data_IF_967282699936
#
_entry.id   IF_967282699936
#
_cell.length_a   1.000
_cell.length_b   1.000
_cell.length_c   1.000
_cell.angle_alpha   90.00
_cell.angle_beta   90.00
_cell.angle_gamma   90.00
#
_symmetry.space_group_name_H-M   'P 1'
#
loop_
_entity.id
_entity.type
_entity.pdbx_description
1 polymer ?
#
# COMPACT_ATOMS: atom_id res chain seq x y z
N UNK A 1 -40.59 13.77 -13.74
CA UNK A 1 -39.61 14.19 -13.72
C UNK A 1 -38.67 13.50 -12.19
N UNK A 2 -39.79 12.62 -11.36
CA UNK A 2 -39.09 12.02 -9.98
C UNK A 2 -38.36 10.74 -10.55
N UNK A 3 -39.00 10.03 -11.84
CA UNK A 3 -38.19 8.78 -12.27
C UNK A 3 -36.80 8.46 -12.74
N UNK A 4 -36.54 9.68 -13.71
CA UNK A 4 -35.08 10.13 -14.01
C UNK A 4 -33.93 10.15 -12.89
N UNK A 5 -34.54 10.67 -11.74
CA UNK A 5 -34.27 10.92 -10.70
C UNK A 5 -33.46 9.78 -9.93
N UNK A 6 -34.89 9.00 -9.87
CA UNK A 6 -34.48 7.72 -9.20
C UNK A 6 -33.66 6.62 -9.85
N UNK A 7 -33.46 6.78 -11.51
CA UNK A 7 -32.83 5.97 -12.28
C UNK A 7 -31.40 6.20 -11.94
N UNK A 8 -31.02 7.47 -11.84
CA UNK A 8 -29.32 8.27 -11.93
C UNK A 8 -28.48 7.58 -10.71
N UNK A 9 -30.02 7.41 -9.65
CA UNK A 9 -29.34 7.29 -8.17
C UNK A 9 -28.89 5.54 -7.89
N UNK A 10 -30.30 5.17 -8.78
CA UNK A 10 -30.11 3.54 -8.77
C UNK A 10 -28.36 2.94 -9.50
N UNK A 11 -28.25 3.80 -10.77
CA UNK A 11 -27.13 3.82 -11.34
C UNK A 11 -25.70 3.93 -10.96
N UNK A 12 -26.21 4.99 -9.68
CA UNK A 12 -24.64 5.58 -9.12
C UNK A 12 -24.69 4.54 -7.68
N UNK A 13 -25.81 3.87 -7.48
CA UNK A 13 -25.66 3.28 -6.06
C UNK A 13 -24.82 2.06 -6.86
N UNK A 14 -25.48 0.99 -8.11
CA UNK A 14 -25.16 -0.14 -8.58
C UNK A 14 -23.84 -0.02 -8.72
N UNK A 15 -23.07 1.08 -9.64
CA UNK A 15 -21.52 1.36 -9.62
C UNK A 15 -20.40 1.11 -8.35
N UNK A 16 -21.32 2.08 -7.78
CA UNK A 16 -20.47 2.08 -6.37
C UNK A 16 -20.24 0.27 -5.69
N UNK A 17 -21.80 -0.15 -5.38
CA UNK A 17 -21.81 -1.72 -4.89
C UNK A 17 -20.83 -2.61 -5.69
N UNK A 18 -20.91 -2.43 -7.17
CA UNK A 18 -19.76 -3.29 -8.01
C UNK A 18 -18.50 -2.94 -7.98
N UNK A 19 -18.53 -1.48 -7.52
CA UNK A 19 -16.93 -1.04 -7.52
C UNK A 19 -16.31 -1.87 -6.08
N UNK A 20 -17.62 -1.70 -5.26
CA UNK A 20 -16.74 -2.37 -4.20
C UNK A 20 -16.40 -3.86 -3.43
N UNK A 21 -17.84 -4.88 -4.76
CA UNK A 21 -17.37 -5.58 -4.46
C UNK A 21 -16.54 -6.32 -5.61
N UNK A 22 -15.88 -5.88 -6.78
CA UNK A 22 -14.44 -6.08 -7.47
C UNK A 22 -13.41 -5.93 -6.55
N UNK A 23 -13.70 -4.54 -5.60
CA UNK A 23 -12.12 -4.85 -5.03
C UNK A 23 -12.23 -5.75 -3.63
N UNK A 24 -13.48 -6.36 -2.53
CA UNK A 24 -13.49 -6.86 -1.98
C UNK A 24 -13.05 -8.31 -2.83
N UNK A 25 -13.15 -8.49 -3.79
CA UNK A 25 -13.51 -9.94 -4.70
C UNK A 25 -11.35 -9.58 -4.98
N UNK A 26 -11.44 -8.12 -5.54
CA UNK A 26 -9.71 -8.19 -5.91
C UNK A 26 -8.87 -8.45 -4.72
N UNK A 27 -9.37 -8.23 -3.61
CA UNK A 27 -8.22 -7.93 -2.40
C UNK A 27 -8.50 -9.45 -1.52
N UNK A 28 -9.83 -10.27 -1.82
CA UNK A 28 -9.55 -11.40 -1.28
C UNK A 28 -9.25 -13.02 -1.88
N UNK A 29 -9.34 -12.42 -3.49
CA UNK A 29 -8.95 -13.34 -4.29
C UNK A 29 -7.68 -13.71 -4.25
N UNK A 30 -6.56 -11.95 -4.26
CA UNK A 30 -5.13 -12.15 -4.14
C UNK A 30 -4.51 -12.60 -3.41
N UNK A 31 -5.35 -12.57 -2.28
CA UNK A 31 -4.82 -12.86 -0.70
C UNK A 31 -4.90 -14.55 -0.81
N UNK A 32 -5.43 -15.09 -1.71
CA UNK A 32 -5.05 -16.75 -1.69
C UNK A 32 -3.45 -16.88 -2.58
N UNK A 33 -3.12 -15.68 -3.58
CA UNK A 33 -1.53 -15.82 -3.66
C UNK A 33 -0.65 -15.96 -2.67
N UNK A 34 0.44 -16.26 -2.49
CA UNK A 34 1.24 -16.42 -0.89
C UNK A 34 1.83 -15.05 -0.85
N UNK A 35 1.53 -14.88 0.44
CA UNK A 35 1.62 -13.48 0.56
C UNK A 35 3.51 -12.99 0.63
N UNK A 36 4.70 -14.36 0.79
CA UNK A 36 5.78 -14.46 0.70
C UNK A 36 5.95 -13.90 -0.99
N UNK A 37 5.39 -14.01 -1.79
CA UNK A 37 5.57 -13.78 -3.05
C UNK A 37 5.42 -12.70 -3.66
N UNK A 38 4.80 -11.74 -2.76
CA UNK A 38 4.43 -10.46 -2.80
C UNK A 38 5.55 -9.24 -3.04
N UNK A 39 6.23 -9.10 -4.04
CA UNK A 39 7.31 -8.55 -5.20
C UNK A 39 7.04 -7.05 -5.20
N UNK A 40 7.71 -6.42 -4.00
CA UNK A 40 7.15 -4.78 -4.39
C UNK A 40 7.86 -4.65 -5.94
N UNK A 41 6.73 -4.10 -6.35
CA UNK A 41 6.88 -3.40 -7.79
C UNK A 41 8.04 -2.03 -7.86
N UNK A 42 8.93 -2.14 -8.06
CA UNK A 42 10.16 -1.64 -8.25
C UNK A 42 9.89 -0.02 -9.06
N UNK A 43 8.92 -0.49 -10.14
CA UNK A 43 8.26 0.37 -11.08
C UNK A 43 7.55 1.76 -10.25
N UNK A 44 6.86 1.69 -9.05
CA UNK A 44 6.14 2.44 -8.60
C UNK A 44 7.09 3.73 -7.81
N UNK A 45 8.54 2.93 -7.50
CA UNK A 45 9.13 4.33 -6.92
C UNK A 45 9.77 4.99 -8.57
N UNK A 46 9.83 4.32 -9.45
CA UNK A 46 10.34 5.73 -10.65
C UNK A 46 8.57 6.51 -11.10
N UNK A 47 7.64 6.20 -10.93
CA UNK A 47 6.44 6.57 -10.98
C UNK A 47 5.89 7.59 -10.54
N UNK A 48 6.78 7.54 -8.60
CA UNK A 48 5.87 8.53 -8.23
C UNK A 48 7.27 9.22 -7.42
N UNK A 49 8.82 9.90 -7.84
CA UNK A 49 9.85 10.48 -7.44
C UNK A 49 9.56 11.23 -6.42
N UNK A 50 9.94 11.07 -4.94
CA UNK A 50 9.87 12.03 -3.95
C UNK A 50 11.16 12.80 -4.36
N UNK A 51 10.36 14.66 -4.22
CA UNK A 51 11.05 15.32 -4.11
C UNK A 51 12.04 15.81 -3.28
N UNK A 52 13.42 16.31 -2.84
CA UNK A 52 14.55 16.72 -1.74
C UNK A 52 14.26 16.43 -0.26
N UNK A 53 13.36 16.33 0.34
CA UNK A 53 12.93 15.64 1.29
C UNK A 53 12.74 14.43 2.07
N UNK A 54 12.22 14.07 1.25
CA UNK A 54 11.40 12.61 1.54
C UNK A 54 12.33 11.43 0.84
N UNK A 55 13.30 11.86 -0.02
CA UNK A 55 14.52 10.61 0.01
C UNK A 55 15.68 10.61 1.07
N UNK A 56 15.06 11.05 2.22
CA UNK A 56 15.51 10.82 3.33
C UNK A 56 14.92 9.38 4.18
N UNK A 57 13.77 8.63 3.63
CA UNK A 57 13.40 7.65 4.42
C UNK A 57 13.95 6.69 3.76
N UNK A 58 14.59 5.74 4.50
CA UNK A 58 15.68 5.06 3.64
C UNK A 58 14.83 3.85 3.32
N UNK A 59 15.18 2.78 2.58
CA UNK A 59 14.11 1.34 2.02
C UNK A 59 13.91 -0.09 3.35
N UNK A 60 14.55 0.43 4.18
CA UNK A 60 14.77 0.14 5.45
C UNK A 60 15.54 1.12 6.40
N UNK A 61 15.09 0.84 7.73
CA UNK A 61 15.97 1.44 8.84
C UNK A 61 17.01 0.67 9.15
N UNK A 62 18.18 1.28 8.90
CA UNK A 62 19.32 -0.11 9.31
C UNK A 62 19.48 0.71 10.76
N UNK A 63 19.83 -1.01 11.27
CA UNK A 63 19.76 -1.30 12.66
C UNK A 63 21.92 -0.60 12.90
N UNK A 64 21.95 0.28 13.87
CA UNK A 64 23.44 0.30 14.21
C UNK A 64 24.00 -0.86 14.66
N UNK A 65 25.26 -1.25 13.92
CA UNK A 65 26.48 -1.88 14.03
C UNK A 65 26.56 -2.32 15.73
N UNK A 66 26.68 -0.92 16.74
CA UNK A 66 26.92 -0.94 17.68
C UNK A 66 26.15 -1.91 18.59
N UNK A 67 24.20 -1.55 18.36
CA UNK A 67 23.31 -2.24 18.93
C UNK A 67 23.55 -3.45 18.58
N UNK A 68 23.59 -4.39 16.93
CA UNK A 68 23.41 -5.25 16.92
C UNK A 68 24.49 -6.17 17.33
N UNK A 69 26.18 -5.56 17.66
CA UNK A 69 26.78 -6.23 18.18
C UNK A 69 26.33 -6.22 20.25
N UNK A 70 25.95 -5.29 20.63
CA UNK A 70 26.05 -5.32 22.05
C UNK A 70 24.49 -6.62 22.48
N UNK A 71 23.51 -6.67 21.53
CA UNK A 71 22.13 -7.62 21.45
C UNK A 71 23.46 -9.47 21.20
N UNK A 72 23.84 -9.14 20.19
CA UNK A 72 24.91 -10.04 20.11
C UNK A 72 25.46 -10.89 21.32
N UNK A 73 26.22 -9.92 21.75
CA UNK A 73 26.78 -10.23 22.88
C UNK A 73 26.03 -10.38 24.36
N UNK A 74 24.45 -10.15 24.50
CA UNK A 74 23.50 -10.92 25.62
C UNK A 74 23.09 -11.69 24.93
N UNK A 75 22.77 -12.42 23.93
CA UNK A 75 22.11 -13.30 23.18
C UNK A 75 22.57 -14.71 23.24
N UNK A 76 23.61 -14.84 23.94
CA UNK A 76 24.85 -16.60 24.17
C UNK A 76 24.03 -16.92 25.60
N UNK A 77 22.48 -17.83 24.63
CA UNK A 77 21.81 -18.54 25.87
C UNK A 77 21.61 -20.00 24.15
N UNK A 78 21.43 -21.29 25.01
CA UNK A 78 21.54 -22.04 24.18
C UNK A 78 20.19 -22.90 23.20
N UNK A 79 19.30 -21.97 23.42
CA UNK A 79 18.02 -21.66 22.87
C UNK A 79 17.98 -20.98 21.33
N UNK A 80 19.21 -20.08 21.20
CA UNK A 80 18.82 -19.41 20.07
C UNK A 80 18.67 -20.06 18.94
N UNK A 81 19.12 -20.66 18.14
CA UNK A 81 19.42 -22.19 17.23
C UNK A 81 17.84 -21.95 16.72
N UNK A 82 16.65 -22.45 17.53
CA UNK A 82 15.22 -22.66 16.66
C UNK A 82 14.48 -21.73 16.43
N UNK A 83 14.65 -20.26 17.04
CA UNK A 83 14.21 -19.09 16.21
C UNK A 83 14.45 -18.62 15.06
N UNK A 84 16.11 -18.70 14.62
CA UNK A 84 16.80 -17.88 13.54
C UNK A 84 15.79 -17.78 12.46
N UNK A 85 15.31 -19.18 11.62
CA UNK A 85 14.85 -18.84 10.59
C UNK A 85 13.16 -18.31 10.25
N UNK A 86 12.88 -18.12 11.51
CA UNK A 86 11.37 -17.66 11.66
C UNK A 86 11.62 -16.27 12.28
N UNK A 87 12.46 -15.80 12.38
CA UNK A 87 12.52 -14.66 13.08
C UNK A 87 13.35 -13.65 12.15
N UNK A 88 14.08 -14.38 11.07
CA UNK A 88 14.59 -14.12 9.07
C UNK A 88 13.37 -13.56 8.64
N UNK A 89 12.37 -14.69 9.18
CA UNK A 89 11.18 -14.23 7.65
C UNK A 89 10.41 -13.11 8.46
N UNK A 90 10.24 -12.83 9.63
CA UNK A 90 9.66 -12.16 10.23
C UNK A 90 10.01 -10.66 10.08
N UNK A 91 11.93 -10.46 9.81
CA UNK A 91 12.80 -9.68 9.82
C UNK A 91 11.98 -8.80 8.20
N UNK A 92 12.31 -9.86 7.20
CA UNK A 92 11.51 -9.82 5.55
C UNK A 92 10.49 -9.19 5.42
N UNK A 93 9.45 -9.62 6.16
CA UNK A 93 8.23 -9.63 6.23
C UNK A 93 8.04 -8.22 6.68
N UNK A 94 8.48 -7.63 7.99
CA UNK A 94 8.46 -6.00 8.55
C UNK A 94 9.04 -5.42 7.67
N UNK A 95 10.19 -5.44 6.67
CA UNK A 95 10.79 -4.78 6.00
C UNK A 95 10.31 -4.53 4.73
N UNK A 96 9.33 -5.67 4.13
CA UNK A 96 8.36 -5.69 3.13
C UNK A 96 7.18 -4.59 3.76
N UNK A 97 6.81 -4.66 4.76
CA UNK A 97 5.78 -3.83 4.76
C UNK A 97 6.10 -2.40 5.24
N UNK A 98 7.08 -2.40 6.14
CA UNK A 98 7.46 -1.06 6.11
C UNK A 98 8.28 -0.35 4.43
N UNK A 99 8.67 -1.10 3.11
CA UNK A 99 8.94 -0.16 2.26
C UNK A 99 7.46 -0.12 1.27
N UNK A 100 6.51 -1.02 1.49
CA UNK A 100 5.22 -0.76 0.73
C UNK A 100 4.71 0.14 1.55
N UNK A 101 4.24 0.73 3.03
CA UNK A 101 4.04 2.04 3.53
C UNK A 101 4.88 3.23 2.91
N UNK A 102 6.15 3.30 2.40
CA UNK A 102 7.01 4.09 2.04
C UNK A 102 6.73 4.27 0.71
N UNK A 103 6.00 3.55 -0.17
CA UNK A 103 5.15 3.91 -1.68
C UNK A 103 3.81 4.42 -1.56
N UNK A 104 3.58 3.84 -0.76
CA UNK A 104 1.97 4.35 -0.24
C UNK A 104 2.16 5.75 0.03
N UNK A 105 3.13 6.61 1.06
CA UNK A 105 3.29 7.84 1.30
C UNK A 105 3.90 8.08 0.13
N UNK A 106 4.44 7.77 -0.58
CA UNK A 106 5.00 8.69 -2.24
C UNK A 106 3.76 8.88 -3.45
N UNK A 107 3.00 8.05 -3.53
CA UNK A 107 2.13 8.24 -4.06
C UNK A 107 1.07 8.82 -3.56
N UNK A 108 0.78 9.15 -2.24
CA UNK A 108 -0.24 9.82 -1.41
C UNK A 108 0.07 11.45 -1.61
N UNK A 109 1.87 11.65 -1.39
CA UNK A 109 2.53 12.80 -1.88
C UNK A 109 2.03 13.51 -3.28
N UNK A 110 2.14 12.58 -4.43
CA UNK A 110 2.28 12.86 -5.57
C UNK A 110 0.80 13.14 -5.78
N UNK A 111 -0.41 12.47 -5.41
CA UNK A 111 -1.59 13.07 -5.35
C UNK A 111 -2.12 14.31 -4.77
N UNK A 112 -1.25 14.14 -3.39
CA UNK A 112 -1.85 15.92 -3.18
C UNK A 112 -1.30 16.52 -3.97
N UNK A 113 -0.07 16.76 -4.39
CA UNK A 113 0.28 17.97 -5.69
C UNK A 113 -0.49 17.65 -6.80
N UNK A 114 -0.59 17.08 -7.83
CA UNK A 114 -1.86 16.81 -8.61
C UNK A 114 -3.93 17.27 -8.06
N UNK A 115 -3.72 17.08 -6.76
CA UNK A 115 -5.22 17.85 -6.79
C UNK A 115 -5.40 19.31 -6.55
N UNK A 116 -4.08 19.47 -5.70
CA UNK A 116 -3.52 21.40 -5.69
C UNK A 116 -3.61 21.58 -7.14
N UNK A 117 -3.10 21.31 -8.13
CA UNK A 117 -2.89 21.51 -9.41
C UNK A 117 -4.29 21.64 -10.41
N UNK A 118 -4.88 20.50 -9.69
CA UNK A 118 -6.58 20.32 -10.36
C UNK A 118 -7.49 21.50 -10.07
N UNK A 119 -7.18 21.65 -8.48
CA UNK A 119 -8.19 22.80 -7.77
C UNK A 119 -7.91 24.24 -8.44
N UNK A 120 -6.29 24.62 -8.60
CA UNK A 120 -5.78 25.81 -9.91
C UNK A 120 -6.63 25.98 -10.88
N UNK A 121 -6.53 24.44 -11.53
CA UNK A 121 -7.31 24.62 -12.72
C UNK A 121 -8.66 24.76 -13.01
N UNK A 122 -9.52 24.24 -12.00
CA UNK A 122 -11.13 24.10 -11.87
C UNK A 122 -11.06 25.61 -11.75
N UNK A 123 -10.65 26.79 -11.00
CA UNK A 123 -10.51 28.19 -10.51
C UNK A 123 -10.47 28.99 -11.89
N UNK A 124 -9.33 28.18 -12.56
CA UNK A 124 -8.92 29.36 -13.67
C UNK A 124 -10.20 29.12 -14.70
N UNK A 125 -10.61 27.78 -15.03
CA UNK A 125 -11.71 26.88 -15.41
C UNK A 125 -12.90 28.22 -15.54
N UNK A 126 -13.94 28.27 -13.60
CA UNK A 126 -14.72 29.08 -13.67
C UNK A 126 -14.75 30.20 -14.14
N UNK A 127 -13.41 31.06 -14.05
CA UNK A 127 -13.27 32.58 -14.43
C UNK A 127 -12.82 32.69 -15.85
N UNK A 128 -12.97 31.74 -16.53
CA UNK A 128 -12.64 31.58 -18.23
C UNK A 128 -13.66 31.19 -18.77
N UNK A 129 -14.60 30.51 -17.89
CA UNK A 129 -16.35 30.52 -18.43
C UNK A 129 -16.91 32.06 -18.21
N UNK A 130 -16.70 32.61 -17.26
CA UNK A 130 -17.14 34.30 -17.27
C UNK A 130 -16.69 35.29 -18.59
N UNK A 131 -15.72 34.55 -19.14
CA UNK A 131 -15.29 35.29 -20.65
C UNK A 131 -15.18 35.12 -21.43
N UNK A 132 -15.89 34.22 -21.91
CA UNK A 132 -15.90 33.24 -23.59
C UNK A 132 -14.70 32.75 -24.33
N UNK A 133 -13.71 32.53 -23.57
CA UNK A 133 -12.21 32.20 -23.61
C UNK A 133 -12.04 30.57 -23.97
N UNK A 134 -11.45 29.55 -24.52
CA UNK A 134 -11.18 28.39 -25.42
C UNK A 134 -11.40 27.74 -23.94
N UNK A 135 -12.40 27.52 -23.46
CA UNK A 135 -12.51 26.52 -22.10
C UNK A 135 -12.71 25.19 -22.56
N UNK A 136 -12.24 24.25 -24.15
CA UNK A 136 -12.08 23.02 -24.62
C UNK A 136 -10.50 22.50 -23.97
N UNK A 137 -9.05 23.91 -24.04
CA UNK A 137 -8.44 22.95 -23.55
C UNK A 137 -7.86 22.71 -22.01
N UNK A 138 -8.49 23.59 -21.57
CA UNK A 138 -8.54 23.28 -19.89
C UNK A 138 -9.55 22.50 -19.42
N UNK A 139 -10.51 22.20 -19.94
CA UNK A 139 -11.59 21.12 -20.02
C UNK A 139 -10.81 19.52 -19.86
N UNK A 140 -9.91 19.30 -20.63
CA UNK A 140 -8.76 18.22 -21.46
C UNK A 140 -7.82 18.03 -20.01
N UNK A 141 -7.33 19.06 -19.99
CA UNK A 141 -6.22 19.17 -18.82
C UNK A 141 -6.54 18.75 -17.74
N UNK A 142 -7.96 19.05 -17.09
CA UNK A 142 -8.60 18.66 -16.30
C UNK A 142 -9.10 17.27 -15.89
N UNK A 143 -9.58 16.82 -17.29
CA UNK A 143 -9.64 14.83 -17.73
C UNK A 143 -8.82 14.33 -17.28
N UNK A 144 -7.59 14.94 -17.80
CA UNK A 144 -6.05 14.55 -18.18
C UNK A 144 -5.62 14.47 -16.38
N UNK A 145 -5.27 14.90 -15.50
CA UNK A 145 -5.43 14.95 -14.11
C UNK A 145 -6.34 14.30 -13.23
N UNK A 146 -7.59 14.16 -13.77
CA UNK A 146 -8.51 13.32 -12.89
C UNK A 146 -8.36 12.04 -12.92
N UNK A 147 -8.10 11.46 -14.63
CA UNK A 147 -7.39 10.15 -15.04
C UNK A 147 -6.29 9.94 -13.91
N UNK A 148 -5.36 10.65 -13.65
CA UNK A 148 -3.81 10.40 -12.80
C UNK A 148 -4.28 10.48 -11.79
N UNK A 149 -5.12 10.83 -11.57
CA UNK A 149 -5.45 10.52 -9.88
C UNK A 149 -6.13 9.73 -9.59
N UNK A 150 -7.17 8.95 -10.14
CA UNK A 150 -7.54 7.88 -10.35
C UNK A 150 -6.30 6.39 -10.56
N UNK A 151 -5.30 6.65 -11.16
CA UNK A 151 -4.40 6.33 -11.34
C UNK A 151 -3.16 5.71 -10.21
N UNK A 152 -2.96 7.35 -9.41
CA UNK A 152 -2.38 7.28 -8.00
C UNK A 152 -3.10 6.78 -6.91
N UNK A 153 -5.04 6.78 -7.07
CA UNK A 153 -5.19 5.95 -6.04
C UNK A 153 -5.51 4.33 -6.41
N UNK A 154 -5.28 3.93 -7.43
CA UNK A 154 -4.99 2.77 -7.60
C UNK A 154 -3.92 2.26 -7.12
N UNK A 155 -2.56 3.41 -7.23
CA UNK A 155 -1.16 2.84 -6.84
C UNK A 155 -1.01 3.16 -5.33
N UNK A 156 -1.48 3.47 -4.31
CA UNK A 156 -2.07 3.88 -3.28
C UNK A 156 -2.47 1.98 -2.30
N UNK A 157 -3.57 1.95 -3.32
CA UNK A 157 -4.52 0.87 -2.65
C UNK A 157 -3.61 -0.14 -2.78
N UNK A 158 -2.61 -0.38 -4.28
CA UNK A 158 -1.88 -0.83 -4.60
C UNK A 158 -1.07 -1.46 -3.02
N UNK A 159 0.30 -0.23 -3.01
CA UNK A 159 0.99 -0.08 -1.91
C UNK A 159 0.35 -0.73 -0.18
N UNK A 160 -0.84 0.07 -0.35
CA UNK A 160 -1.10 -0.31 1.12
C UNK A 160 -1.89 -1.77 1.05
N UNK A 161 -2.15 -3.04 0.28
CA UNK A 161 -2.36 -4.24 0.18
C UNK A 161 -1.22 -4.96 0.00
N UNK A 162 0.26 -4.93 -0.50
CA UNK A 162 1.37 -4.80 -0.36
C UNK A 162 2.14 -5.04 1.28
N UNK A 163 1.74 -3.88 1.55
CA UNK A 163 2.54 -3.70 3.25
C UNK A 163 1.06 -4.53 4.70
N UNK A 164 0.11 -4.40 4.06
CA UNK A 164 -0.83 -5.75 4.96
C UNK A 164 -0.97 -7.11 4.22
N UNK A 165 -0.07 -7.37 3.39
CA UNK A 165 0.28 -8.91 3.10
C UNK A 165 1.38 -9.00 3.72
N UNK A 166 2.24 -8.30 4.20
CA UNK A 166 3.48 -8.42 4.84
C UNK A 166 3.24 -8.48 6.03
N UNK A 167 2.59 -7.72 6.65
CA UNK A 167 1.99 -7.28 8.14
C UNK A 167 1.51 -9.11 8.56
N UNK A 168 0.87 -9.75 7.63
CA UNK A 168 -0.27 -10.52 7.96
C UNK A 168 0.95 -11.69 7.82
N UNK A 169 2.12 -12.21 7.09
CA UNK A 169 2.83 -13.10 7.05
C UNK A 169 3.89 -12.70 7.67
N UNK A 170 4.07 -11.93 8.24
CA UNK A 170 5.04 -11.20 10.09
C UNK A 170 4.14 -11.91 10.72
N UNK A 171 2.87 -11.43 11.09
CA UNK A 171 1.76 -12.32 12.41
C UNK A 171 1.78 -13.78 12.17
N UNK A 172 2.08 -14.56 10.64
CA UNK A 172 1.62 -15.77 10.77
C UNK A 172 2.89 -16.50 11.02
N UNK A 173 3.65 -16.14 10.53
CA UNK A 173 5.13 -17.31 11.41
C UNK A 173 5.53 -17.32 12.28
N UNK A 174 5.29 -16.67 13.43
CA UNK A 174 5.55 -16.91 14.39
C UNK A 174 4.47 -17.93 15.22
N UNK A 175 3.30 -18.01 15.04
CA UNK A 175 2.04 -18.51 15.36
C UNK A 175 1.79 -19.74 14.77
N UNK A 176 2.55 -20.23 13.42
CA UNK A 176 3.00 -21.58 13.25
C UNK A 176 4.11 -22.00 13.57
N UNK A 177 5.05 -21.38 14.03
CA UNK A 177 6.34 -21.70 14.88
C UNK A 177 5.82 -22.31 16.30
N UNK A 178 4.92 -21.81 16.83
CA UNK A 178 4.33 -22.13 18.35
C UNK A 178 2.93 -23.43 18.16
N UNK A 179 2.55 -23.57 17.14
CA UNK A 179 1.83 -24.37 16.93
C UNK A 179 2.66 -25.69 16.25
N UNK A 180 3.57 -25.32 15.62
CA UNK A 180 4.51 -26.71 15.65
C UNK A 180 5.03 -27.42 16.62
N UNK A 181 5.51 -26.33 17.96
CA UNK A 181 6.26 -26.69 19.16
C UNK A 181 5.32 -27.37 19.90
N UNK A 182 4.07 -27.18 20.02
CA UNK A 182 2.94 -27.66 20.75
C UNK A 182 2.90 -29.11 20.18
N UNK A 183 2.26 -29.27 18.91
CA UNK A 183 2.08 -30.68 18.21
C UNK A 183 3.56 -31.38 18.31
N UNK A 184 4.39 -31.16 18.65
CA UNK A 184 5.24 -31.52 18.50
C UNK A 184 5.68 -32.74 20.15
N UNK A 185 5.13 -31.33 20.90
CA UNK A 185 5.50 -31.93 22.73
C UNK A 185 4.20 -32.87 22.87
N UNK A 186 3.08 -32.52 22.22
CA UNK A 186 1.79 -33.38 22.33
C UNK A 186 2.36 -34.71 21.81
N UNK A 187 2.70 -34.82 20.49
CA UNK A 187 3.35 -35.82 19.83
C UNK A 187 4.65 -36.91 20.50
N UNK A 188 5.19 -36.15 21.15
CA UNK A 188 6.32 -36.95 22.46
C UNK A 188 5.83 -37.55 23.69
N UNK A 189 4.40 -37.26 24.03
CA UNK A 189 3.93 -37.65 25.07
C UNK A 189 2.94 -38.95 25.11
N UNK A 190 2.47 -39.24 23.94
CA UNK A 190 2.02 -40.69 23.19
C UNK A 190 3.04 -41.70 23.11
#
# INVERSE_FOLDING_TARGET
MFLRLRLALFCVNFRVLYWLLSLFIFVFWRGRKDPDKIILPRVMGKLYPLQDMAQVLPDSVPIDSFVTSLVGCMSLAEDAVIGVPVDKKVDVSLKKSYAGTHLELQAGNYGTYVTQSLLSDLKALNNALDGSSDCSELMSLIERQVEFLLDISFGVVRASALAEGARVSARRNPVLRDWKTDAAQHASLL
#
